data_IF_788663774848
#
_entry.id   IF_788663774848
#
_cell.length_a   1.000
_cell.length_b   1.000
_cell.length_c   1.000
_cell.angle_alpha   90.00
_cell.angle_beta   90.00
_cell.angle_gamma   90.00
#
_symmetry.space_group_name_H-M   'P 1'
#
loop_
_entity.id
_entity.type
_entity.pdbx_description
1 polymer ?
#
# COMPACT_ATOMS: atom_id res chain seq x y z
N UNK A 1 -13.97 0.99 -11.73
CA UNK A 1 -15.07 0.11 -11.38
C UNK A 1 -14.34 -1.39 -11.36
N UNK A 2 -14.17 -1.94 -12.79
CA UNK A 2 -14.23 -3.47 -12.90
C UNK A 2 -13.27 -3.67 -12.16
N UNK A 3 -12.14 -3.05 -11.53
CA UNK A 3 -11.19 -3.90 -10.59
C UNK A 3 -11.47 -4.65 -8.85
N UNK A 4 -12.76 -3.78 -8.70
CA UNK A 4 -13.49 -3.77 -7.31
C UNK A 4 -14.12 -5.21 -7.82
N UNK A 5 -14.56 -5.83 -8.72
CA UNK A 5 -15.64 -6.92 -8.72
C UNK A 5 -15.56 -7.87 -8.03
N UNK A 6 -13.97 -8.86 -8.43
CA UNK A 6 -13.77 -9.88 -8.09
C UNK A 6 -13.63 -9.65 -6.07
N UNK A 7 -12.92 -8.59 -5.92
CA UNK A 7 -13.49 -8.21 -4.40
C UNK A 7 -14.47 -9.09 -3.53
N UNK A 8 -15.99 -8.11 -4.41
CA UNK A 8 -17.12 -7.85 -4.15
C UNK A 8 -17.93 -9.74 -4.62
N UNK A 9 -17.32 -10.77 -5.34
CA UNK A 9 -17.20 -12.18 -5.33
C UNK A 9 -16.75 -12.96 -4.59
N UNK A 10 -15.63 -12.22 -3.87
CA UNK A 10 -14.80 -13.42 -2.81
C UNK A 10 -15.44 -12.80 -1.69
N UNK A 11 -16.34 -11.66 -1.37
CA UNK A 11 -16.70 -11.36 0.38
C UNK A 11 -17.89 -12.44 0.02
N UNK A 12 -18.84 -11.94 -1.12
CA UNK A 12 -19.94 -12.94 -1.51
C UNK A 12 -20.10 -14.14 -1.32
N UNK A 13 -18.71 -14.93 -1.84
CA UNK A 13 -18.12 -16.50 -1.68
C UNK A 13 -18.38 -16.71 0.14
N UNK A 14 -17.75 -15.54 0.49
CA UNK A 14 -16.50 -16.18 1.89
C UNK A 14 -18.20 -16.02 2.82
N UNK A 15 -19.11 -15.05 2.66
CA UNK A 15 -20.08 -15.19 3.11
C UNK A 15 -21.18 -15.94 3.07
N UNK A 16 -21.18 -16.82 2.25
CA UNK A 16 -22.22 -17.80 1.67
C UNK A 16 -21.53 -19.17 2.17
N UNK A 17 -19.95 -19.31 1.90
CA UNK A 17 -19.73 -20.39 2.69
C UNK A 17 -20.08 -20.36 4.24
N UNK A 18 -19.35 -19.25 5.07
CA UNK A 18 -19.21 -18.78 6.71
C UNK A 18 -20.53 -17.65 6.95
N UNK A 19 -22.12 -18.76 7.35
CA UNK A 19 -23.22 -18.19 7.62
C UNK A 19 -22.93 -17.04 8.73
N UNK A 20 -21.94 -16.70 9.51
CA UNK A 20 -22.04 -16.10 10.95
C UNK A 20 -21.24 -14.40 10.19
N UNK A 21 -20.31 -14.66 9.00
CA UNK A 21 -19.62 -13.65 8.98
C UNK A 21 -20.41 -12.31 8.24
N UNK A 22 -20.56 -11.11 9.25
CA UNK A 22 -20.88 -9.99 8.73
C UNK A 22 -19.98 -9.36 8.59
N UNK A 23 -19.19 -8.70 9.15
CA UNK A 23 -18.01 -8.22 8.58
C UNK A 23 -16.63 -8.82 8.34
N UNK A 24 -15.96 -8.14 7.45
CA UNK A 24 -14.76 -8.32 7.03
C UNK A 24 -13.40 -7.57 6.96
N UNK A 25 -12.37 -7.92 7.31
CA UNK A 25 -11.43 -7.16 7.05
C UNK A 25 -10.76 -7.57 5.82
N UNK A 26 -10.13 -6.54 5.13
CA UNK A 26 -8.91 -6.59 3.93
C UNK A 26 -7.70 -6.40 4.18
N UNK A 27 -6.71 -7.10 3.69
CA UNK A 27 -5.50 -6.46 3.88
C UNK A 27 -5.23 -6.95 2.48
N UNK A 28 -4.28 -5.87 2.24
CA UNK A 28 -3.35 -5.46 0.63
C UNK A 28 -2.12 -5.15 1.08
N UNK A 29 -1.33 -5.71 0.03
CA UNK A 29 0.06 -4.75 0.00
C UNK A 29 0.36 -4.30 -1.82
N UNK A 30 0.72 -3.32 -1.60
CA UNK A 30 1.49 -2.63 -2.70
C UNK A 30 -0.18 -2.28 -2.99
N UNK A 31 -0.48 -2.60 -4.95
CA UNK A 31 -1.79 -2.51 -5.19
C UNK A 31 -2.80 -3.02 -4.69
N UNK A 32 -2.84 -4.11 -4.46
CA UNK A 32 -3.58 -4.98 -3.72
C UNK A 32 -3.94 -4.04 -2.45
N UNK A 33 -3.35 -3.18 -2.08
CA UNK A 33 -4.34 -2.47 -0.71
C UNK A 33 -4.63 -1.04 -1.34
N UNK A 34 -4.69 -0.71 -2.50
CA UNK A 34 -5.05 0.60 -2.99
C UNK A 34 -6.16 -0.21 -3.80
N UNK A 35 -6.32 -1.10 -4.18
CA UNK A 35 -7.81 -1.79 -4.95
C UNK A 35 -8.40 -2.14 -3.44
N UNK A 36 -8.65 -2.78 -2.80
CA UNK A 36 -8.83 -3.13 -1.43
C UNK A 36 -9.53 -2.00 -0.85
N UNK A 37 -9.00 -0.42 -0.90
CA UNK A 37 -9.57 0.77 -0.50
C UNK A 37 -10.17 1.50 -1.27
N UNK A 38 -10.19 1.07 -2.81
CA UNK A 38 -11.23 1.86 -3.36
C UNK A 38 -12.57 0.70 -3.31
N UNK A 39 -12.44 -0.29 -2.79
CA UNK A 39 -13.15 -1.51 -3.03
C UNK A 39 -14.50 -1.23 -1.95
N UNK A 40 -13.35 -1.25 -1.07
CA UNK A 40 -14.42 -0.92 0.20
C UNK A 40 -14.78 0.22 0.89
N UNK A 41 -15.08 1.25 -0.08
CA UNK A 41 -15.73 2.48 -0.10
C UNK A 41 -17.10 2.37 -0.79
N UNK A 42 -16.97 0.91 -1.27
CA UNK A 42 -18.59 0.75 -1.68
C UNK A 42 -19.33 -0.36 -1.13
N UNK A 43 -18.71 -1.37 -0.24
CA UNK A 43 -19.18 -1.87 0.58
C UNK A 43 -18.94 -2.17 2.08
N UNK A 44 -20.55 -2.20 2.56
CA UNK A 44 -20.44 -1.77 4.05
C UNK A 44 -19.95 -2.85 5.02
N UNK A 45 -19.71 -3.97 4.35
CA UNK A 45 -19.39 -5.45 5.24
C UNK A 45 -17.76 -4.99 5.50
N UNK A 46 -17.31 -4.52 4.67
CA UNK A 46 -15.69 -4.38 4.87
C UNK A 46 -15.76 -3.02 6.46
N UNK A 47 -15.39 -3.58 7.57
CA UNK A 47 -15.44 -3.04 8.85
C UNK A 47 -14.21 -2.48 8.98
N UNK A 48 -12.03 -3.14 7.99
CA UNK A 48 -11.34 -2.52 8.27
C UNK A 48 -10.80 -2.77 6.99
N UNK A 49 -9.50 -2.16 7.16
CA UNK A 49 -8.36 -1.81 6.28
C UNK A 49 -7.27 -1.90 6.35
N UNK A 50 -6.25 -3.05 6.15
CA UNK A 50 -4.93 -3.03 6.48
C UNK A 50 -4.40 -2.95 4.98
N UNK A 51 -3.44 -1.63 4.93
CA UNK A 51 -3.24 -1.47 4.43
C UNK A 51 -1.56 -1.44 3.98
N UNK A 52 -0.87 -2.25 3.41
CA UNK A 52 0.40 -2.56 3.09
C UNK A 52 1.58 -1.76 2.24
N UNK A 53 2.31 -0.34 2.75
CA UNK A 53 2.90 -0.04 1.61
C UNK A 53 2.25 0.33 -0.03
N UNK A 54 0.35 1.32 0.78
CA UNK A 54 -0.38 1.25 -0.48
C UNK A 54 0.31 1.95 -2.07
N UNK A 55 -0.03 1.57 -3.24
CA UNK A 55 0.42 2.26 -4.39
C UNK A 55 0.11 3.50 -4.49
N UNK A 56 0.57 4.41 -4.80
CA UNK A 56 -0.29 5.91 -5.34
C UNK A 56 0.43 6.40 -6.83
N UNK A 57 1.38 5.44 -7.29
CA UNK A 57 1.90 5.64 -8.72
C UNK A 57 1.57 7.41 -8.92
N UNK A 58 2.01 7.94 -9.23
CA UNK A 58 1.85 9.37 -10.42
C UNK A 58 3.01 9.80 -11.54
N UNK A 59 3.20 9.65 -13.07
CA UNK A 59 4.57 9.81 -13.43
C UNK A 59 5.47 11.02 -13.01
N UNK A 60 5.14 12.06 -12.54
CA UNK A 60 5.97 12.97 -11.56
C UNK A 60 6.70 12.35 -10.58
N UNK A 61 5.88 11.23 -9.84
CA UNK A 61 6.39 11.10 -8.09
C UNK A 61 7.66 10.06 -8.06
N UNK A 62 7.61 8.81 -9.26
CA UNK A 62 8.60 8.05 -9.04
C UNK A 62 9.77 8.11 -9.74
N UNK A 63 10.12 9.85 -10.62
CA UNK A 63 11.08 10.77 -10.44
C UNK A 63 11.82 11.20 -8.96
N UNK A 64 10.93 11.85 -9.31
CA UNK A 64 11.19 12.99 -7.36
C UNK A 64 11.66 11.86 -6.47
N UNK A 65 10.55 10.63 -6.16
CA UNK A 65 11.24 9.29 -5.44
C UNK A 65 13.04 9.09 -5.38
N UNK A 66 13.03 8.47 -6.90
CA UNK A 66 14.23 8.20 -7.24
C UNK A 66 14.83 9.13 -7.27
N UNK A 67 15.10 10.46 -7.33
CA UNK A 67 16.12 11.14 -6.89
C UNK A 67 16.53 11.24 -5.88
N UNK A 68 15.18 11.57 -4.98
CA UNK A 68 15.07 12.07 -3.28
C UNK A 68 15.81 10.88 -2.76
N UNK A 69 15.52 9.30 -2.74
CA UNK A 69 15.62 8.66 -1.73
C UNK A 69 16.48 7.64 -2.21
N UNK A 70 16.44 7.27 -3.71
CA UNK A 70 17.17 6.11 -3.97
C UNK A 70 18.90 6.74 -4.49
N UNK A 71 18.80 7.79 -5.16
CA UNK A 71 20.28 7.80 -5.65
C UNK A 71 21.12 8.45 -4.07
N UNK A 72 20.75 9.51 -3.43
CA UNK A 72 21.63 9.38 -2.02
C UNK A 72 22.13 8.38 -1.35
N UNK A 73 21.08 6.91 -0.88
CA UNK A 73 21.08 6.06 -0.69
C UNK A 73 22.47 5.13 -1.37
N UNK A 74 22.39 5.18 -2.55
CA UNK A 74 23.32 4.48 -3.00
C UNK A 74 24.54 5.67 -3.59
N UNK A 75 24.49 6.75 -3.76
CA UNK A 75 25.81 7.71 -2.84
C UNK A 75 26.57 7.05 -2.37
N UNK A 76 25.60 6.93 -1.00
CA UNK A 76 26.24 6.80 1.20
C UNK A 76 27.00 5.43 0.86
N UNK A 77 26.46 4.44 -0.47
CA UNK A 77 26.94 3.20 0.01
C UNK A 77 28.45 2.80 -0.14
N UNK A 78 29.51 2.14 0.78
CA UNK A 78 30.51 2.03 0.05
C UNK A 78 30.74 0.76 -0.92
N UNK A 79 30.08 0.10 -1.01
CA UNK A 79 29.48 -1.33 -1.95
C UNK A 79 29.69 -0.31 -3.20
N UNK A 80 28.57 0.48 -3.55
CA UNK A 80 28.50 1.25 -4.33
C UNK A 80 30.02 1.84 -4.80
N UNK A 81 30.83 2.92 -4.43
CA UNK A 81 31.52 3.00 -4.62
C UNK A 81 32.97 1.77 -5.20
N UNK A 82 33.19 1.31 -4.55
CA UNK A 82 34.07 0.06 -4.05
C UNK A 82 33.13 -0.70 -5.91
N UNK A 83 32.26 -0.89 -6.15
CA UNK A 83 32.03 -1.59 -7.75
C UNK A 83 32.10 -0.34 -8.71
N UNK A 84 31.84 1.18 -8.52
CA UNK A 84 32.42 1.87 -9.25
C UNK A 84 34.00 1.74 -9.92
N UNK A 85 34.85 2.11 -8.91
CA UNK A 85 36.42 1.97 -8.86
C UNK A 85 36.87 0.77 -9.62
N UNK A 86 36.44 -0.42 -8.87
CA UNK A 86 36.66 -1.93 -9.69
C UNK A 86 36.52 -2.29 -11.43
N UNK A 87 35.57 -1.01 -11.68
CA UNK A 87 35.83 -0.33 -13.40
C UNK A 87 34.19 -1.84 -13.29
N UNK A 88 33.58 -2.52 -12.80
CA UNK A 88 32.21 -3.25 -12.57
C UNK A 88 31.19 -3.13 -13.12
N UNK A 89 30.92 -1.55 -12.91
CA UNK A 89 29.68 -0.98 -13.65
C UNK A 89 29.61 -0.43 -14.66
N UNK A 90 28.99 -0.56 -15.81
CA UNK A 90 28.83 -0.06 -17.16
C UNK A 90 27.97 0.65 -16.90
N UNK A 91 28.21 1.94 -16.43
CA UNK A 91 27.66 3.29 -16.39
C UNK A 91 27.31 3.76 -17.44
N UNK A 92 28.14 3.54 -18.48
CA UNK A 92 27.47 4.19 -19.85
C UNK A 92 26.05 3.63 -20.59
N UNK A 93 26.13 2.29 -20.06
CA UNK A 93 25.13 1.43 -20.89
C UNK A 93 23.64 1.26 -19.92
N UNK A 94 24.27 2.08 -18.34
CA UNK A 94 22.82 2.39 -17.62
C UNK A 94 22.33 3.86 -17.61
N UNK A 95 23.12 4.84 -18.23
CA UNK A 95 23.12 6.36 -18.51
C UNK A 95 22.26 6.04 -19.65
N UNK A 96 22.54 5.41 -21.02
CA UNK A 96 22.23 5.19 -22.18
C UNK A 96 20.87 3.99 -22.36
N UNK A 97 20.53 3.97 -21.37
CA UNK A 97 19.06 2.82 -20.93
C UNK A 97 18.73 3.57 -20.39
N UNK A 98 18.63 4.58 -19.48
CA UNK A 98 17.99 5.15 -18.65
C UNK A 98 17.34 6.19 -20.07
N UNK A 99 18.11 6.93 -20.36
CA UNK A 99 17.79 7.87 -21.50
C UNK A 99 16.70 7.11 -22.77
N UNK A 100 17.10 5.52 -23.51
CA UNK A 100 16.10 4.80 -23.73
C UNK A 100 14.91 5.06 -23.33
N UNK A 101 14.54 4.53 -22.28
CA UNK A 101 13.71 3.97 -21.17
C UNK A 101 12.70 5.23 -21.35
N UNK A 102 13.75 6.94 -20.98
CA UNK A 102 12.54 8.35 -20.42
C UNK A 102 12.34 8.19 -22.28
N UNK A 103 13.06 8.55 -22.94
CA UNK A 103 12.41 8.72 -24.19
C UNK A 103 11.33 7.96 -25.11
N UNK A 104 11.05 7.11 -24.78
CA UNK A 104 10.36 5.55 -25.45
C UNK A 104 9.22 5.86 -24.26
N UNK A 105 8.75 6.51 -23.13
CA UNK A 105 7.65 6.71 -22.50
C UNK A 105 7.50 7.81 -22.86
N UNK A 106 8.05 9.04 -23.10
CA UNK A 106 7.45 10.27 -23.41
C UNK A 106 6.60 10.27 -24.66
N UNK A 107 7.50 9.36 -25.83
CA UNK A 107 6.79 9.07 -27.13
C UNK A 107 5.50 7.53 -27.14
N UNK A 108 5.67 6.81 -26.16
CA UNK A 108 4.41 6.53 -25.39
C UNK A 108 2.90 7.18 -24.87
N UNK A 109 3.32 8.20 -24.26
CA UNK A 109 2.69 8.96 -23.50
C UNK A 109 1.89 10.09 -24.36
N UNK A 110 0.85 9.58 -25.41
CA UNK A 110 -0.26 10.13 -25.78
C UNK A 110 -1.53 10.26 -24.63
N UNK A 111 -1.90 11.57 -24.28
CA UNK A 111 -2.58 11.92 -23.22
C UNK A 111 -3.98 11.25 -24.03
N UNK A 112 -4.68 10.17 -23.53
CA UNK A 112 -6.08 9.69 -24.24
C UNK A 112 -7.20 11.01 -24.29
N UNK A 113 -7.02 11.85 -25.16
CA UNK A 113 -7.98 13.11 -25.12
C UNK A 113 -9.41 12.61 -24.72
N UNK A 114 -10.16 11.48 -24.60
CA UNK A 114 -11.41 10.93 -24.34
C UNK A 114 -11.77 12.44 -23.12
N UNK A 115 -12.05 13.31 -22.83
CA UNK A 115 -12.96 14.04 -21.95
C UNK A 115 -13.30 13.42 -20.74
N UNK A 116 -12.99 12.37 -20.57
CA UNK A 116 -13.55 12.60 -18.94
C UNK A 116 -12.11 12.57 -18.05
N UNK A 117 -11.89 13.71 -17.20
CA UNK A 117 -10.57 13.81 -16.55
C UNK A 117 -10.95 12.90 -15.13
N UNK A 118 -9.90 11.34 -15.54
CA UNK A 118 -9.90 10.26 -14.71
C UNK A 118 -9.00 10.80 -13.43
N UNK A 119 -9.30 11.07 -12.24
CA UNK A 119 -8.64 11.84 -10.90
C UNK A 119 -7.10 11.04 -11.12
N UNK A 120 -6.41 11.61 -10.63
CA UNK A 120 -4.89 10.90 -10.70
C UNK A 120 -5.34 9.72 -9.99
N UNK A 121 -4.24 8.42 -9.48
CA UNK A 121 -5.10 7.32 -8.34
C UNK A 121 -4.47 8.25 -6.69
N UNK A 122 -3.64 8.98 -6.74
CA UNK A 122 -3.95 9.36 -5.17
C UNK A 122 -5.58 10.07 -4.71
N UNK A 123 -5.86 10.73 -6.16
CA UNK A 123 -6.95 11.27 -5.92
C UNK A 123 -8.42 10.58 -5.31
N UNK A 124 -8.16 9.43 -6.23
CA UNK A 124 -9.26 8.35 -6.26
C UNK A 124 -9.12 7.85 -5.24
N UNK A 125 -8.30 7.55 -4.32
CA UNK A 125 -7.99 6.98 -2.75
C UNK A 125 -8.03 8.04 -2.18
N UNK A 126 -7.55 9.28 -2.31
CA UNK A 126 -8.38 10.08 -1.32
C UNK A 126 -9.85 10.05 -0.85
N UNK A 127 -10.49 10.19 -2.36
CA UNK A 127 -12.00 10.23 -2.35
C UNK A 127 -12.69 8.87 -1.87
N UNK A 128 -12.00 8.10 -1.96
CA UNK A 128 -12.56 6.67 -1.34
C UNK A 128 -12.30 6.44 0.47
N UNK A 129 -11.16 6.51 0.40
CA UNK A 129 -11.04 6.79 1.92
C UNK A 129 -11.75 8.10 2.97
N UNK A 130 -11.96 9.46 2.18
CA UNK A 130 -12.76 9.84 2.52
C UNK A 130 -14.58 9.84 2.79
N UNK A 131 -14.90 8.48 1.75
CA UNK A 131 -16.39 8.43 2.23
C UNK A 131 -15.98 6.77 3.02
N UNK A 132 -15.12 6.31 3.02
CA UNK A 132 -14.62 5.01 4.12
C UNK A 132 -15.60 5.07 5.45
N UNK A 133 -16.06 4.25 6.03
CA UNK A 133 -16.58 4.73 7.48
C UNK A 133 -15.51 3.61 8.59
N UNK A 134 -15.04 2.47 7.90
CA UNK A 134 -14.78 1.24 9.52
C UNK A 134 -12.93 1.99 9.25
N UNK A 135 -12.11 1.05 9.77
CA UNK A 135 -11.11 1.28 10.31
C UNK A 135 -10.06 1.07 9.30
N UNK A 136 -8.89 2.25 9.50
CA UNK A 136 -7.57 2.05 8.62
C UNK A 136 -6.66 1.74 9.36
N UNK A 137 -5.74 0.73 8.99
CA UNK A 137 -4.16 0.92 9.44
C UNK A 137 -3.46 0.73 8.23
N UNK A 138 -2.56 1.91 7.74
CA UNK A 138 -1.09 1.82 7.33
C UNK A 138 -0.27 1.13 7.79
N UNK A 139 0.68 -0.01 7.02
CA UNK A 139 1.93 -0.21 7.41
C UNK A 139 3.37 0.30 6.42
N UNK A 140 3.63 0.87 6.63
CA UNK A 140 5.00 1.45 5.38
C UNK A 140 6.62 0.84 5.66
N UNK A 141 7.32 -0.02 4.88
CA UNK A 141 8.17 -0.22 4.63
C UNK A 141 9.41 0.92 4.81
N UNK A 142 10.50 1.54 5.43
CA UNK A 142 11.10 2.09 5.95
C UNK A 142 12.22 2.27 4.30
N UNK A 143 12.74 1.04 3.51
CA UNK A 143 13.53 1.30 2.75
C UNK A 143 12.64 0.50 1.86
N UNK A 144 11.44 0.97 0.98
CA UNK A 144 10.94 0.62 -0.30
C UNK A 144 10.38 2.21 -0.84
N UNK A 145 10.53 1.85 -2.26
CA UNK A 145 9.96 3.42 -2.85
C UNK A 145 8.60 3.36 -2.79
N UNK A 146 7.78 2.43 -3.08
CA UNK A 146 6.11 2.28 -2.99
C UNK A 146 5.86 3.13 -1.91
N UNK A 147 6.20 2.87 -0.76
CA UNK A 147 6.03 3.24 0.65
C UNK A 147 6.31 4.74 0.38
N UNK A 148 7.61 5.27 0.09
CA UNK A 148 8.23 6.41 0.04
C UNK A 148 7.39 7.37 -0.97
N UNK A 149 7.26 7.09 -1.87
CA UNK A 149 6.05 7.38 -2.62
C UNK A 149 4.60 7.73 -2.17
N UNK A 150 3.95 6.78 -1.48
CA UNK A 150 3.03 7.11 -0.69
C UNK A 150 2.96 8.21 0.66
N UNK A 151 4.26 8.14 1.36
CA UNK A 151 4.28 9.28 2.41
C UNK A 151 4.43 10.62 1.74
N UNK A 152 5.08 10.59 0.67
CA UNK A 152 4.98 11.81 -0.34
C UNK A 152 3.52 12.37 -1.23
N UNK A 153 2.96 11.76 -1.60
CA UNK A 153 1.84 11.91 -2.15
C UNK A 153 0.72 12.24 -0.61
N UNK A 154 1.04 12.03 0.24
CA UNK A 154 0.26 11.89 1.53
C UNK A 154 0.48 13.67 1.92
N UNK A 155 2.11 13.71 1.77
CA UNK A 155 2.32 15.50 2.38
C UNK A 155 2.67 16.32 1.33
N UNK A 156 2.04 16.00 -0.04
CA UNK A 156 1.96 17.20 -0.95
C UNK A 156 0.27 16.84 -1.54
N UNK A 157 -0.56 16.06 -0.83
CA UNK A 157 -2.27 15.94 -1.26
C UNK A 157 -2.58 16.11 -0.36
N UNK A 158 -2.86 17.17 0.26
CA UNK A 158 -3.75 17.65 1.54
C UNK A 158 -5.17 16.86 1.78
N UNK A 159 -5.69 16.33 0.45
CA UNK A 159 -6.84 15.39 0.85
C UNK A 159 -6.98 14.27 0.67
N UNK A 160 -5.88 13.57 0.63
CA UNK A 160 -5.27 11.89 0.82
C UNK A 160 -4.95 12.60 2.49
N UNK A 161 -3.85 13.36 3.28
CA UNK A 161 -4.07 13.89 4.05
C UNK A 161 -4.95 13.63 5.56
N UNK A 162 -5.53 14.52 4.82
CA UNK A 162 -7.41 15.02 5.72
C UNK A 162 -8.10 13.29 5.21
N UNK A 163 -8.17 12.51 4.15
CA UNK A 163 -9.04 11.54 4.50
C UNK A 163 -8.56 10.21 5.39
N UNK A 164 -7.15 10.37 5.47
CA UNK A 164 -6.43 8.77 6.71
C UNK A 164 -6.88 9.63 7.89
N UNK A 165 -6.76 11.17 8.01
CA UNK A 165 -6.92 11.71 9.36
C UNK A 165 -8.43 10.94 9.98
N UNK A 166 -9.74 11.54 8.83
CA UNK A 166 -10.78 11.49 9.16
C UNK A 166 -11.19 9.90 9.22
N UNK A 167 -10.64 9.30 9.07
CA UNK A 167 -10.47 7.67 9.07
C UNK A 167 -10.28 7.11 10.33
N UNK A 168 -9.23 8.18 11.14
CA UNK A 168 -8.57 8.08 12.11
C UNK A 168 -7.61 6.83 12.35
N UNK A 169 -6.74 6.96 10.44
CA UNK A 169 -5.85 5.98 10.01
C UNK A 169 -4.75 5.53 11.29
N UNK A 170 -4.37 4.79 12.13
CA UNK A 170 -3.02 4.19 12.70
C UNK A 170 -1.98 4.03 11.46
N UNK A 171 -0.89 4.87 11.63
CA UNK A 171 -0.02 4.09 10.91
C UNK A 171 1.31 3.45 11.49
N UNK A 172 2.29 2.71 10.86
CA UNK A 172 3.20 2.14 11.52
C UNK A 172 4.07 2.24 10.68
N UNK A 173 5.65 2.26 10.61
CA UNK A 173 6.68 2.13 10.04
C UNK A 173 7.70 0.93 10.69
N UNK A 174 7.66 0.07 9.98
CA UNK A 174 8.73 -1.15 9.52
C UNK A 174 10.13 -0.86 9.32
N UNK A 175 10.76 0.03 10.00
CA UNK A 175 12.52 0.91 9.47
C UNK A 175 13.67 0.51 8.20
N UNK A 176 13.22 -1.05 9.01
CA UNK A 176 14.26 -1.64 8.43
C UNK A 176 13.78 -2.37 6.84
N UNK A 177 12.73 -2.65 7.16
CA UNK A 177 11.82 -3.54 5.71
C UNK A 177 11.77 -2.71 4.42
N UNK A 178 12.28 -4.02 3.49
CA UNK A 178 11.87 -4.07 2.08
C UNK A 178 9.99 -4.06 1.62
N UNK A 179 9.70 -4.03 0.74
CA UNK A 179 8.86 -3.85 0.00
C UNK A 179 7.80 -5.15 0.33
N UNK A 180 7.99 -6.66 0.56
CA UNK A 180 7.47 -7.57 0.60
C UNK A 180 7.65 -7.67 2.37
N UNK A 181 8.69 -7.00 2.96
CA UNK A 181 8.98 -7.98 4.19
C UNK A 181 9.45 -9.22 4.44
N UNK A 182 11.04 -9.21 3.58
CA UNK A 182 10.91 -10.43 2.96
C UNK A 182 12.39 -11.42 4.66
N UNK A 183 12.24 -10.21 5.33
CA UNK A 183 12.83 -11.15 6.83
C UNK A 183 11.73 -11.32 7.38
N UNK A 184 12.31 -12.42 8.47
CA UNK A 184 11.03 -12.49 9.57
C UNK A 184 11.11 -12.04 10.62
N UNK A 185 12.06 -10.54 10.66
CA UNK A 185 11.88 -9.94 12.03
C UNK A 185 10.65 -9.06 11.41
N UNK A 186 11.04 -8.55 9.93
CA UNK A 186 10.00 -7.34 9.98
C UNK A 186 8.40 -8.14 9.61
N UNK A 187 8.40 -9.65 9.50
CA UNK A 187 7.18 -10.07 8.87
C UNK A 187 6.18 -10.12 10.65
N UNK A 188 7.63 -10.19 11.34
CA UNK A 188 6.80 -10.70 12.77
C UNK A 188 6.64 -8.96 13.39
N UNK A 189 7.21 -8.24 12.96
CA UNK A 189 7.58 -6.52 13.46
C UNK A 189 5.27 -6.17 13.48
N UNK A 190 5.45 -6.15 11.49
CA UNK A 190 4.35 -5.82 10.72
C UNK A 190 2.95 -7.02 11.74
N UNK A 191 3.22 -8.07 11.52
CA UNK A 191 2.17 -9.25 11.94
C UNK A 191 1.55 -8.55 13.62
N UNK A 192 2.54 -8.13 14.66
CA UNK A 192 2.23 -7.79 15.60
C UNK A 192 1.71 -6.02 15.72
N UNK A 193 2.08 -5.59 14.94
CA UNK A 193 1.47 -3.83 14.49
C UNK A 193 -0.27 -4.52 14.15
N UNK A 194 -0.10 -5.38 13.24
CA UNK A 194 -1.70 -6.18 12.29
C UNK A 194 -2.46 -6.33 13.84
N UNK A 195 -2.10 -7.19 14.55
CA UNK A 195 -2.92 -7.94 15.45
C UNK A 195 -3.21 -6.84 17.09
N UNK A 196 -1.83 -6.01 16.72
CA UNK A 196 -2.35 -4.96 18.11
C UNK A 196 -3.56 -4.11 17.63
N UNK A 197 -3.60 -3.40 16.76
CA UNK A 197 -4.33 -2.96 15.43
C UNK A 197 -6.32 -3.89 16.05
N UNK A 198 -6.18 -5.02 15.28
CA UNK A 198 -7.02 -5.70 14.98
C UNK A 198 -7.92 -5.86 16.03
N UNK A 199 -6.83 -6.33 17.30
CA UNK A 199 -7.46 -6.45 18.43
C UNK A 199 -8.09 -5.00 19.44
N UNK A 200 -7.47 -3.50 19.28
CA UNK A 200 -7.72 -2.41 19.68
C UNK A 200 -9.12 -1.83 19.06
N UNK A 201 -9.41 -2.32 17.39
CA UNK A 201 -10.28 -1.57 17.13
C UNK A 201 -11.22 -2.85 16.71
N UNK A 202 -11.50 -3.87 17.23
CA UNK A 202 -12.43 -4.77 16.98
C UNK A 202 -12.44 -5.80 18.12
N UNK A 203 -12.89 -5.23 19.36
CA UNK A 203 -12.72 -5.42 20.74
C UNK A 203 -13.69 -7.30 20.49
N UNK A 204 -14.71 -7.26 19.84
CA UNK A 204 -15.76 -8.50 19.66
C UNK A 204 -14.51 -9.85 19.37
N UNK A 205 -13.36 -9.20 18.60
CA UNK A 205 -12.63 -10.61 18.10
C UNK A 205 -11.63 -11.22 19.51
N UNK A 206 -11.70 -10.74 20.79
CA UNK A 206 -10.98 -10.97 21.70
C UNK A 206 -11.72 -12.16 22.54
N UNK A 207 -13.65 -11.61 22.47
CA UNK A 207 -14.20 -12.20 23.14
C UNK A 207 -14.89 -13.58 22.50
N UNK A 208 -15.10 -13.52 20.88
CA UNK A 208 -15.00 -14.85 20.08
C UNK A 208 -14.21 -16.17 20.73
N UNK A 209 -12.74 -15.81 20.70
CA UNK A 209 -11.68 -17.03 20.74
C UNK A 209 -12.00 -17.32 22.01
N UNK A 210 -12.60 -16.57 23.83
CA UNK A 210 -12.26 -17.19 24.51
C UNK A 210 -13.33 -18.29 25.00
N UNK A 211 -14.72 -17.57 24.08
CA UNK A 211 -16.01 -18.91 24.01
C UNK A 211 -15.76 -19.84 23.59
N UNK A 212 -14.82 -20.03 22.32
CA UNK A 212 -14.70 -20.98 21.31
C UNK A 212 -13.17 -22.05 22.15
N UNK A 213 -12.56 -21.69 22.75
CA UNK A 213 -11.60 -22.25 23.18
C UNK A 213 -11.84 -22.83 24.37
N UNK A 214 -13.08 -22.79 25.21
CA UNK A 214 -13.41 -23.15 25.91
C UNK A 214 -14.69 -24.10 26.29
N UNK A 215 -15.27 -24.59 24.90
CA UNK A 215 -15.90 -25.45 24.22
C UNK A 215 -14.81 -26.39 23.43
N UNK A 216 -14.46 -26.95 24.42
CA UNK A 216 -13.65 -28.49 23.91
C UNK A 216 -15.00 -29.43 23.38
N UNK A 217 -14.58 -30.42 22.34
CA UNK A 217 -15.40 -31.22 21.84
C UNK A 217 -16.10 -32.33 23.30
N UNK A 218 -17.36 -32.36 23.20
CA UNK A 218 -18.24 -33.26 23.72
C UNK A 218 -18.37 -34.66 23.18
#
# INVERSE_FOLDING_TARGET
>A
MFYCLPFFAAIDAIQANVGSLERVVLWGLCDGATVAALAAASDPRVAGLALFNPWVHTDGGSAEVTLKYYYPRRLASLDFWRKLLSGRVAVFDSIIGMARVATRRIRMYRPSTNGRMTLALPERLADALARYRGRVLVVLSGRDGTAAEFRMAVAKRGALQRALARANAKQVEVAGADHTFSNAEWRDEAAAATLRWLFGEFPELVGAKIGSVMKGPQ
#
